data_IF_518553758732
#
_entry.id   IF_518553758732
#
_cell.length_a   1.000
_cell.length_b   1.000
_cell.length_c   1.000
_cell.angle_alpha   90.00
_cell.angle_beta   90.00
_cell.angle_gamma   90.00
#
_symmetry.space_group_name_H-M   'P 1'
#
loop_
_entity.id
_entity.type
_entity.pdbx_description
1 polymer ?
#
# COMPACT_ATOMS: atom_id res chain seq x y z
N UNK A 1 -16.54 -64.52 -17.47
CA UNK A 1 -16.82 -63.78 -15.95
C UNK A 1 -16.12 -63.21 -15.93
N UNK A 2 -16.67 -61.73 -15.58
CA UNK A 2 -16.23 -60.69 -15.06
C UNK A 2 -17.55 -59.40 -15.00
N UNK A 3 -18.34 -59.16 -14.15
CA UNK A 3 -19.94 -58.26 -13.98
C UNK A 3 -18.61 -56.84 -13.67
N UNK A 4 -18.97 -56.07 -14.76
CA UNK A 4 -19.15 -54.54 -14.63
C UNK A 4 -20.28 -54.09 -13.84
N UNK A 5 -19.36 -53.44 -12.74
CA UNK A 5 -20.86 -53.06 -11.55
C UNK A 5 -20.56 -51.44 -12.17
N UNK A 6 -21.89 -50.73 -12.89
CA UNK A 6 -22.24 -49.52 -13.56
C UNK A 6 -21.87 -48.45 -12.27
N UNK A 7 -21.71 -47.47 -11.81
CA UNK A 7 -21.81 -46.26 -10.59
C UNK A 7 -22.50 -45.09 -11.68
N UNK A 8 -24.06 -45.63 -11.31
CA UNK A 8 -24.59 -44.43 -11.61
C UNK A 8 -25.03 -43.13 -10.88
N UNK A 9 -24.17 -41.83 -10.33
CA UNK A 9 -23.94 -40.77 -9.69
C UNK A 9 -24.88 -39.87 -10.52
N UNK A 10 -26.44 -39.72 -10.51
CA UNK A 10 -27.26 -38.89 -10.93
C UNK A 10 -27.69 -38.02 -10.11
N UNK A 11 -26.06 -36.93 -9.07
CA UNK A 11 -26.28 -35.92 -8.50
C UNK A 11 -26.37 -34.60 -9.04
N UNK A 12 -27.72 -34.10 -9.62
CA UNK A 12 -27.79 -32.56 -10.18
C UNK A 12 -28.13 -31.54 -9.38
N UNK A 13 -27.27 -30.60 -8.95
CA UNK A 13 -27.15 -29.73 -7.89
C UNK A 13 -28.19 -29.25 -8.01
N UNK A 14 -28.98 -28.57 -6.43
CA UNK A 14 -29.94 -27.64 -6.66
C UNK A 14 -30.07 -26.23 -7.10
N UNK A 15 -31.22 -26.28 -8.21
CA UNK A 15 -30.89 -25.28 -8.28
C UNK A 15 -31.62 -24.02 -7.75
N UNK A 16 -31.10 -22.80 -7.85
CA UNK A 16 -31.06 -21.92 -7.13
C UNK A 16 -32.95 -21.30 -6.71
N UNK A 17 -33.93 -21.79 -7.01
CA UNK A 17 -35.60 -21.74 -7.32
C UNK A 17 -35.72 -22.81 -6.04
N UNK A 18 -35.07 -23.72 -5.74
CA UNK A 18 -35.08 -24.60 -4.26
C UNK A 18 -34.83 -23.77 -3.04
N UNK A 19 -33.89 -23.00 -2.74
CA UNK A 19 -34.05 -21.89 -1.68
C UNK A 19 -34.38 -20.72 -1.30
N UNK A 20 -35.69 -20.37 -2.25
CA UNK A 20 -36.73 -19.36 -2.13
C UNK A 20 -37.95 -20.05 -1.06
N UNK A 21 -37.84 -21.54 -0.46
CA UNK A 21 -39.23 -21.28 -0.22
C UNK A 21 -38.76 -22.06 1.37
N UNK A 22 -37.85 -21.92 2.30
CA UNK A 22 -37.61 -21.87 2.94
C UNK A 22 -37.73 -20.25 3.55
N UNK A 23 -38.66 -20.47 4.25
CA UNK A 23 -39.35 -18.80 4.99
C UNK A 23 -38.36 -18.02 6.01
N UNK A 24 -37.27 -17.82 5.07
CA UNK A 24 -36.50 -16.17 5.75
C UNK A 24 -37.47 -14.86 5.44
N UNK A 25 -38.74 -15.41 6.69
CA UNK A 25 -38.89 -13.40 6.13
C UNK A 25 -37.66 -12.74 6.69
N UNK A 26 -37.83 -11.33 6.08
CA UNK A 26 -36.58 -11.01 6.66
C UNK A 26 -37.49 -10.31 7.43
N UNK A 27 -36.87 -10.68 8.96
CA UNK A 27 -37.44 -10.31 10.31
C UNK A 27 -37.07 -8.52 10.18
N UNK A 28 -38.10 -8.21 10.27
CA UNK A 28 -38.25 -6.47 10.56
C UNK A 28 -37.48 -6.43 12.12
N UNK A 29 -36.00 -6.58 12.12
CA UNK A 29 -35.18 -6.27 12.61
C UNK A 29 -35.17 -4.85 12.85
N UNK A 30 -36.35 -4.18 13.84
CA UNK A 30 -35.86 -2.96 13.80
C UNK A 30 -34.65 -2.28 14.38
N UNK A 31 -34.19 -2.14 13.70
CA UNK A 31 -32.53 -1.40 14.03
C UNK A 31 -32.88 -0.83 14.71
N UNK A 32 -32.55 -1.28 16.11
CA UNK A 32 -32.38 -0.02 16.96
C UNK A 32 -31.43 1.36 16.95
N UNK A 33 -31.92 2.18 17.23
CA UNK A 33 -30.87 3.44 16.61
C UNK A 33 -29.53 2.99 17.39
N UNK A 34 -28.45 2.76 16.73
CA UNK A 34 -27.03 2.89 17.43
C UNK A 34 -27.11 3.82 18.25
N UNK A 35 -26.72 3.39 19.55
CA UNK A 35 -26.76 4.67 21.05
C UNK A 35 -25.75 5.18 20.47
N UNK A 36 -24.89 5.02 19.88
CA UNK A 36 -23.67 6.13 19.55
C UNK A 36 -23.40 6.73 17.70
N UNK A 37 -24.47 6.56 17.18
CA UNK A 37 -24.46 6.90 15.69
C UNK A 37 -24.34 8.80 16.04
N UNK A 38 -23.59 9.07 15.26
CA UNK A 38 -23.45 10.66 14.78
C UNK A 38 -24.11 10.64 13.40
N UNK A 39 -25.31 11.80 13.93
CA UNK A 39 -25.39 12.54 12.54
C UNK A 39 -24.23 12.77 11.38
N UNK A 40 -23.78 13.10 10.40
CA UNK A 40 -23.23 13.80 10.23
C UNK A 40 -23.75 14.22 8.53
N UNK A 41 -23.86 15.52 8.11
CA UNK A 41 -24.23 15.38 6.57
C UNK A 41 -23.89 14.66 5.71
N UNK A 42 -24.58 13.98 4.40
CA UNK A 42 -24.27 13.11 3.24
C UNK A 42 -23.54 14.31 2.33
N UNK A 43 -23.71 15.05 2.25
CA UNK A 43 -22.88 15.73 1.66
C UNK A 43 -21.52 16.84 1.60
N UNK A 44 -20.45 17.12 0.70
CA UNK A 44 -19.79 17.52 0.78
C UNK A 44 -19.64 19.02 1.53
N UNK A 45 -18.52 18.98 2.66
CA UNK A 45 -18.75 20.29 3.13
C UNK A 45 -18.09 21.18 2.73
N UNK A 46 -17.94 22.83 2.72
CA UNK A 46 -17.12 23.85 2.24
C UNK A 46 -16.07 23.78 2.72
N UNK A 47 -14.40 23.46 2.68
CA UNK A 47 -13.16 23.49 3.49
C UNK A 47 -13.04 24.54 4.05
N UNK A 48 -14.20 25.70 3.94
CA UNK A 48 -13.99 27.32 4.96
C UNK A 48 -14.83 26.77 6.18
N UNK A 49 -15.73 25.36 6.21
CA UNK A 49 -16.64 24.95 7.26
C UNK A 49 -15.56 23.90 7.94
N UNK A 50 -14.73 23.25 7.82
CA UNK A 50 -13.74 22.60 8.13
C UNK A 50 -12.82 22.84 8.92
N UNK A 51 -12.52 22.00 10.44
CA UNK A 51 -12.00 23.02 11.22
C UNK A 51 -10.37 23.05 10.42
N UNK A 52 -9.38 24.15 10.88
CA UNK A 52 -8.16 24.29 10.25
C UNK A 52 -7.30 23.36 10.74
N UNK A 53 -6.94 22.80 11.83
CA UNK A 53 -6.31 21.74 12.67
C UNK A 53 -6.78 20.89 13.27
N UNK A 54 -6.36 19.76 13.16
CA UNK A 54 -6.25 18.70 13.62
C UNK A 54 -6.67 18.53 15.11
N UNK A 55 -6.61 19.44 16.37
CA UNK A 55 -6.97 19.64 17.52
C UNK A 55 -8.30 20.31 17.42
N UNK A 56 -9.08 20.96 16.31
CA UNK A 56 -10.26 21.70 16.30
C UNK A 56 -11.27 20.53 15.91
N UNK A 57 -10.80 19.53 15.61
CA UNK A 57 -11.64 18.17 14.84
C UNK A 57 -12.62 17.60 16.19
N UNK A 58 -13.66 17.65 16.07
CA UNK A 58 -14.98 16.82 16.93
C UNK A 58 -15.18 15.73 16.13
N UNK A 59 -16.04 14.73 16.92
CA UNK A 59 -16.50 13.86 16.64
C UNK A 59 -17.97 14.53 15.94
N UNK A 60 -18.77 15.53 15.99
CA UNK A 60 -19.47 16.32 15.07
C UNK A 60 -19.09 17.46 14.17
N UNK A 61 -17.75 17.61 14.28
CA UNK A 61 -17.42 18.19 13.19
C UNK A 61 -15.73 17.71 12.82
N UNK A 62 -15.53 16.03 12.00
CA UNK A 62 -14.37 15.55 11.68
C UNK A 62 -13.95 16.22 10.24
N UNK A 63 -12.75 16.08 10.06
CA UNK A 63 -12.26 15.86 8.42
C UNK A 63 -12.70 14.31 8.01
N UNK A 64 -12.97 15.11 6.48
CA UNK A 64 -13.08 14.01 5.50
C UNK A 64 -11.58 13.56 5.44
N UNK A 65 -11.80 11.86 4.60
CA UNK A 65 -10.61 11.25 4.87
C UNK A 65 -9.86 12.47 3.56
N UNK A 66 -10.18 12.99 2.61
CA UNK A 66 -9.66 13.67 1.56
C UNK A 66 -8.67 14.45 2.40
N UNK A 67 -8.99 15.32 3.18
CA UNK A 67 -8.71 16.44 3.75
C UNK A 67 -7.39 15.85 4.67
N UNK A 68 -7.72 15.14 5.37
CA UNK A 68 -6.42 14.33 6.14
C UNK A 68 -5.30 13.73 5.49
N UNK A 69 -5.70 13.27 4.44
CA UNK A 69 -4.82 12.71 3.13
C UNK A 69 -3.82 13.79 2.78
N UNK A 70 -4.80 14.96 2.04
CA UNK A 70 -3.94 16.29 2.01
C UNK A 70 -3.06 16.80 2.69
N UNK A 71 -3.42 16.74 3.93
CA UNK A 71 -2.31 17.22 5.05
C UNK A 71 -1.24 16.26 5.40
N UNK A 72 -1.28 15.44 5.23
CA UNK A 72 -0.23 13.99 4.93
C UNK A 72 0.32 14.03 3.67
N UNK A 73 -0.04 14.76 2.81
CA UNK A 73 0.45 14.99 1.66
C UNK A 73 1.70 15.95 1.67
N UNK A 74 0.98 17.18 2.09
CA UNK A 74 1.45 18.46 2.51
C UNK A 74 2.91 18.33 3.43
N UNK A 75 2.46 17.51 4.67
CA UNK A 75 3.98 16.95 5.30
C UNK A 75 4.94 16.33 4.82
N UNK A 76 4.51 15.38 3.92
CA UNK A 76 5.40 14.74 3.25
C UNK A 76 6.23 15.29 2.28
N UNK A 77 5.54 16.36 1.56
CA UNK A 77 6.35 16.29 0.74
C UNK A 77 7.44 18.20 0.92
N UNK A 78 7.35 18.13 2.36
CA UNK A 78 8.53 19.00 2.90
C UNK A 78 9.35 18.23 3.40
N UNK A 79 9.15 16.67 3.68
CA UNK A 79 10.16 16.33 4.17
C UNK A 79 11.89 15.60 3.14
N UNK A 80 12.75 16.13 3.27
CA UNK A 80 13.71 15.91 2.46
C UNK A 80 14.34 14.51 2.15
N UNK A 81 14.87 14.39 1.43
CA UNK A 81 15.68 13.18 0.39
C UNK A 81 16.36 12.88 1.48
N UNK A 82 16.65 11.07 1.80
CA UNK A 82 16.79 10.47 2.64
C UNK A 82 18.06 9.32 2.05
N UNK A 83 19.00 8.97 2.22
CA UNK A 83 19.73 7.95 1.99
C UNK A 83 19.12 6.15 3.15
N UNK A 84 18.69 5.24 2.51
CA UNK A 84 18.30 4.53 3.17
C UNK A 84 18.68 3.07 3.23
N UNK A 85 19.35 2.34 3.80
CA UNK A 85 19.94 0.68 3.94
C UNK A 85 19.04 -0.34 3.83
N UNK A 86 19.08 -0.91 2.94
CA UNK A 86 18.45 -2.70 3.37
C UNK A 86 18.89 -3.58 2.53
N UNK A 87 17.61 -4.58 2.45
CA UNK A 87 18.08 -6.22 1.87
C UNK A 87 16.74 -5.82 1.16
N UNK A 88 17.16 -6.11 -0.58
CA UNK A 88 16.05 -6.19 -1.35
C UNK A 88 15.24 -7.84 -1.48
N UNK A 89 13.68 -7.43 -1.09
CA UNK A 89 13.22 -8.94 -0.91
C UNK A 89 12.40 -9.16 -2.10
N UNK A 90 11.83 -7.76 -3.02
CA UNK A 90 11.28 -8.21 -3.91
C UNK A 90 11.47 -6.90 -4.91
N UNK A 91 11.86 -6.91 -6.00
CA UNK A 91 12.58 -6.47 -7.55
C UNK A 91 11.27 -6.54 -8.31
N UNK A 92 10.52 -5.60 -9.15
CA UNK A 92 10.20 -5.52 -10.21
C UNK A 92 9.99 -4.31 -11.30
N UNK A 93 11.43 -5.11 -12.41
CA UNK A 93 11.25 -3.96 -13.09
C UNK A 93 10.58 -3.73 -14.32
N UNK A 94 10.09 -3.09 -14.78
CA UNK A 94 8.71 -3.16 -16.05
C UNK A 94 9.49 -2.41 -17.29
N UNK A 95 9.11 -3.37 -18.63
CA UNK A 95 10.02 -2.67 -19.69
C UNK A 95 9.51 -0.91 -19.62
N UNK A 96 8.38 -0.54 -19.30
CA UNK A 96 8.51 0.75 -19.36
C UNK A 96 8.72 1.82 -18.27
N UNK A 97 10.07 1.41 -17.99
CA UNK A 97 10.81 2.38 -17.66
C UNK A 97 10.88 2.69 -15.86
N UNK A 98 10.06 1.84 -15.04
CA UNK A 98 9.83 1.86 -13.97
C UNK A 98 10.10 0.86 -13.07
N UNK A 99 10.67 0.44 -12.26
CA UNK A 99 11.17 0.22 -10.77
C UNK A 99 10.48 0.14 -9.71
N UNK A 100 9.77 -1.22 -8.95
CA UNK A 100 9.10 -0.84 -7.43
C UNK A 100 10.02 -2.31 -7.09
N UNK A 101 10.70 -1.57 -5.83
CA UNK A 101 11.57 -2.68 -5.08
C UNK A 101 10.82 -2.69 -3.76
N UNK A 102 10.85 -3.66 -3.01
CA UNK A 102 10.47 -4.11 -1.67
C UNK A 102 12.09 -4.22 -0.74
N UNK A 103 12.18 -2.72 -0.22
CA UNK A 103 13.25 -2.89 1.06
C UNK A 103 12.86 -2.98 2.41
N UNK A 104 13.77 -4.13 3.32
CA UNK A 104 13.71 -4.68 4.24
C UNK A 104 14.98 -4.19 4.82
N UNK A 105 14.68 -4.25 6.45
CA UNK A 105 15.64 -3.40 7.35
C UNK A 105 16.73 -4.70 7.91
N UNK A 106 17.83 -4.84 8.24
CA UNK A 106 18.54 -5.82 8.05
C UNK A 106 18.35 -6.51 9.42
N UNK A 107 17.60 -5.66 10.52
CA UNK A 107 17.49 -6.07 11.88
C UNK A 107 16.12 -6.60 12.21
N UNK A 108 15.43 -5.26 11.88
CA UNK A 108 13.85 -5.26 12.40
C UNK A 108 13.22 -5.29 11.31
N UNK A 109 12.26 -6.09 11.01
CA UNK A 109 11.04 -6.57 11.10
C UNK A 109 9.88 -5.85 9.93
N UNK A 110 11.09 -4.54 9.40
CA UNK A 110 9.99 -3.32 8.56
C UNK A 110 10.64 -3.35 7.52
N UNK A 111 9.74 -3.43 6.37
CA UNK A 111 10.10 -3.36 4.72
C UNK A 111 9.35 -2.08 4.17
N UNK A 112 9.91 -1.26 3.65
CA UNK A 112 9.67 0.00 2.91
C UNK A 112 9.34 -0.53 1.12
N UNK A 113 8.46 0.24 0.66
CA UNK A 113 7.93 0.53 -0.83
C UNK A 113 9.31 1.36 -1.34
N UNK A 114 9.95 0.85 -2.25
CA UNK A 114 10.38 2.14 -3.04
C UNK A 114 10.01 2.16 -4.70
N UNK A 115 10.03 3.15 -5.19
CA UNK A 115 9.39 3.68 -6.64
C UNK A 115 10.51 4.52 -7.38
N UNK A 116 10.83 3.71 -8.38
CA UNK A 116 11.43 5.05 -9.52
C UNK A 116 11.69 4.63 -10.78
N UNK A 117 11.83 6.15 -11.57
CA UNK A 117 11.87 5.83 -12.64
C UNK A 117 13.11 6.42 -14.15
N UNK A 118 13.09 6.21 -14.75
CA UNK A 118 14.23 5.96 -16.14
C UNK A 118 15.74 5.87 -15.34
N UNK A 119 16.48 6.82 -15.30
CA UNK A 119 17.91 6.21 -14.76
C UNK A 119 17.38 5.69 -13.01
N UNK A 120 17.29 5.38 -12.24
CA UNK A 120 16.66 4.91 -11.43
C UNK A 120 16.30 3.20 -11.48
N UNK A 121 15.18 3.24 -12.26
CA UNK A 121 15.37 1.76 -13.32
C UNK A 121 15.90 1.01 -13.99
N UNK A 122 16.37 1.65 -14.65
CA UNK A 122 17.61 1.19 -15.72
C UNK A 122 18.93 0.74 -14.67
N UNK A 123 19.24 1.35 -13.61
CA UNK A 123 20.14 1.05 -12.46
C UNK A 123 19.73 0.06 -11.72
N UNK A 124 18.20 0.22 -11.55
CA UNK A 124 17.61 -1.06 -10.83
C UNK A 124 17.16 -2.80 -11.63
N UNK A 125 17.39 -2.59 -12.57
CA UNK A 125 17.77 -3.52 -13.14
C UNK A 125 18.79 -4.45 -13.25
N UNK A 126 19.59 -3.88 -12.46
CA UNK A 126 20.91 -4.18 -12.24
C UNK A 126 21.17 -5.57 -10.86
N UNK A 127 19.76 -5.28 -10.32
CA UNK A 127 20.10 -5.79 -8.94
C UNK A 127 19.42 -6.98 -9.05
N UNK A 128 19.09 -8.23 -8.07
CA UNK A 128 18.15 -9.64 -8.01
C UNK A 128 18.14 -9.28 -5.91
N UNK A 129 16.77 -9.54 -6.21
CA UNK A 129 16.15 -10.55 -4.87
C UNK A 129 17.65 -10.85 -3.71
N UNK A 130 17.52 -10.26 -2.61
CA UNK A 130 18.81 -10.69 -1.81
C UNK A 130 19.99 -9.83 -1.60
N UNK A 131 19.95 -8.95 -3.06
CA UNK A 131 21.18 -8.00 -2.43
C UNK A 131 20.89 -6.79 -1.47
N UNK A 132 21.55 -6.26 -0.90
CA UNK A 132 21.83 -5.19 -0.10
C UNK A 132 22.39 -4.26 -0.94
N UNK A 133 21.50 -2.83 -0.50
CA UNK A 133 21.79 -1.81 -1.27
C UNK A 133 21.94 -0.61 -0.33
N UNK A 134 22.24 0.41 -1.20
CA UNK A 134 21.56 2.39 -0.47
C UNK A 134 20.88 2.45 -1.36
N UNK A 135 19.67 2.97 -1.27
CA UNK A 135 19.10 4.03 -2.30
C UNK A 135 18.75 5.56 -1.45
N UNK A 136 19.05 6.22 -2.13
CA UNK A 136 18.98 7.74 -1.82
C UNK A 136 17.31 8.08 -2.68
N UNK A 137 16.81 8.53 -2.16
CA UNK A 137 15.18 9.08 -2.57
C UNK A 137 14.44 9.84 -1.58
N UNK A 138 13.37 10.67 -1.99
CA UNK A 138 12.48 11.44 -1.47
C UNK A 138 10.82 10.42 -1.27
N UNK A 139 10.54 10.92 0.33
CA UNK A 139 9.79 10.33 0.78
C UNK A 139 8.26 10.84 -0.24
N UNK A 140 7.19 9.88 -0.47
CA UNK A 140 6.04 10.09 -1.47
C UNK A 140 4.84 9.82 -1.15
N UNK A 141 4.08 10.01 -1.01
CA UNK A 141 2.59 9.80 -0.59
C UNK A 141 1.55 9.40 -1.77
N UNK A 142 1.29 8.07 -1.90
CA UNK A 142 0.14 7.81 -3.57
C UNK A 142 -0.96 7.94 -2.74
N UNK A 143 -1.65 9.42 -2.86
CA UNK A 143 -3.01 10.46 -2.06
C UNK A 143 -3.74 9.16 -2.63
N UNK A 144 -4.44 8.18 -3.43
CA UNK A 144 -5.63 7.85 -3.97
C UNK A 144 -5.88 6.30 -2.72
N UNK A 145 -4.73 5.68 -2.42
CA UNK A 145 -4.28 4.70 -1.01
C UNK A 145 -3.70 5.79 0.03
N UNK A 146 -3.28 6.61 0.19
CA UNK A 146 -2.60 7.54 1.49
C UNK A 146 -1.88 6.26 1.72
N UNK A 147 -0.74 5.66 1.04
CA UNK A 147 0.25 4.80 1.18
C UNK A 147 1.76 5.90 0.88
N UNK A 148 2.26 5.70 1.97
CA UNK A 148 3.88 6.11 1.87
C UNK A 148 4.80 4.97 1.73
N UNK A 149 5.54 5.41 0.40
CA UNK A 149 6.64 5.14 0.03
C UNK A 149 8.14 5.70 -0.42
N UNK A 150 8.76 5.15 -0.71
CA UNK A 150 10.41 5.96 -0.96
C UNK A 150 10.16 6.47 -2.67
N UNK A 151 10.58 7.64 -3.03
CA UNK A 151 10.53 7.81 -4.51
C UNK A 151 12.08 8.17 -4.73
N UNK A 152 12.83 6.44 -5.34
CA UNK A 152 14.34 6.33 -5.41
C UNK A 152 14.47 7.63 -6.86
N UNK A 153 15.57 7.73 -6.84
CA UNK A 153 16.65 8.50 -7.63
C UNK A 153 17.79 8.28 -8.10
N UNK A 154 18.10 6.92 -6.87
CA UNK A 154 19.66 6.65 -6.97
C UNK A 154 19.83 5.49 -6.31
N UNK A 155 20.34 4.23 -6.65
CA UNK A 155 20.44 3.08 -6.16
C UNK A 155 21.81 2.39 -5.93
N UNK A 156 22.29 2.16 -5.37
CA UNK A 156 24.10 1.32 -4.54
C UNK A 156 24.34 0.04 -4.39
N UNK A 157 24.88 -1.15 -4.58
CA UNK A 157 25.71 -1.91 -4.42
C UNK A 157 25.81 -1.84 -3.39
N UNK A 158 25.63 -2.29 -1.95
CA UNK A 158 26.70 -2.37 -0.36
C UNK A 158 27.69 -3.73 -1.18
N UNK A 159 28.91 -3.57 -1.19
CA UNK A 159 29.63 -4.84 -1.86
C UNK A 159 30.04 -5.26 -0.33
N UNK A 160 30.41 -7.03 -0.02
CA UNK A 160 30.70 -7.76 0.82
C UNK A 160 32.08 -7.05 1.94
N UNK A 161 32.68 -6.06 1.45
CA UNK A 161 34.14 -5.45 1.97
C UNK A 161 34.30 -4.19 1.58
N UNK A 162 33.17 -3.30 1.08
CA UNK A 162 33.46 -1.92 0.65
C UNK A 162 33.12 -1.10 2.14
N UNK A 163 33.69 -0.49 2.49
CA UNK A 163 33.47 0.76 2.92
C UNK A 163 32.21 1.70 2.48
N UNK A 164 31.19 2.06 3.24
CA UNK A 164 30.41 3.07 2.37
C UNK A 164 30.69 4.26 2.32
N UNK A 165 31.89 4.97 2.85
CA UNK A 165 32.68 5.97 3.03
C UNK A 165 33.38 5.93 1.58
N UNK A 166 34.12 4.48 1.01
CA UNK A 166 34.54 4.63 -0.58
C UNK A 166 33.62 4.85 -1.09
N UNK A 167 32.02 4.24 -1.11
CA UNK A 167 30.97 4.47 -2.34
C UNK A 167 31.02 6.22 -2.37
N UNK A 168 30.09 6.84 -1.18
CA UNK A 168 30.31 8.53 -1.20
C UNK A 168 31.37 9.11 -1.50
N UNK A 169 32.28 8.79 -1.50
CA UNK A 169 33.59 9.10 -1.84
C UNK A 169 33.65 9.10 -3.24
N UNK A 170 33.37 8.18 -3.94
CA UNK A 170 33.11 8.07 -5.84
C UNK A 170 31.78 9.02 -6.16
N UNK A 171 30.96 9.28 -5.51
CA UNK A 171 29.53 10.21 -6.33
C UNK A 171 30.24 11.63 -5.85
N UNK A 172 30.76 12.11 -5.00
CA UNK A 172 31.49 13.64 -4.91
C UNK A 172 32.69 13.91 -6.54
N UNK A 173 32.71 13.04 -7.16
CA UNK A 173 33.98 13.19 -8.69
C UNK A 173 32.50 13.67 -9.38
#
# INVERSE_FOLDING_TARGET
MTTAMGYSSTGRPPTAASLASSGFEPGQGTFAPDRGAINLPNEPRPIDQLPARAAETTAQNPWPVSVLSQKFYGAVERWPSAWVTGQITQINTRRAGSAYITLRDDFEDIAMEVNGFGRFAAAASQFVQGDRVVIHGKPNLWMKRTSLSLRGDTILKVGAGGSLKAMIDELRK
#
